data_IF_731527907036
#
_entry.id   IF_731527907036
#
_cell.length_a   1.000
_cell.length_b   1.000
_cell.length_c   1.000
_cell.angle_alpha   90.00
_cell.angle_beta   90.00
_cell.angle_gamma   90.00
#
_symmetry.space_group_name_H-M   'P 1'
#
loop_
_entity.id
_entity.type
_entity.pdbx_description
1 polymer ?
#
# COMPACT_ATOMS: atom_id res chain seq x y z
N UNK A 1 -18.75 45.46 16.38
CA UNK A 1 -18.71 46.75 16.68
C UNK A 1 -17.38 47.44 16.67
N UNK A 2 -16.62 48.51 15.60
CA UNK A 2 -15.97 49.14 15.80
C UNK A 2 -14.10 48.84 16.16
N UNK A 3 -13.31 48.78 15.70
CA UNK A 3 -12.34 49.92 15.34
C UNK A 3 -10.91 49.04 14.65
N UNK A 4 -10.38 49.31 14.08
CA UNK A 4 -9.07 48.89 13.13
C UNK A 4 -8.87 48.92 11.51
N UNK A 5 -9.04 50.45 11.36
CA UNK A 5 -9.12 51.30 10.38
C UNK A 5 -7.10 51.41 9.64
N UNK A 6 -6.51 50.11 10.10
CA UNK A 6 -5.43 50.44 9.85
C UNK A 6 -4.66 49.25 8.78
N UNK A 7 -5.43 48.15 8.56
CA UNK A 7 -5.00 46.85 7.93
C UNK A 7 -5.68 46.90 6.43
N UNK A 8 -6.17 47.67 5.73
CA UNK A 8 -6.58 48.28 4.56
C UNK A 8 -5.50 48.46 3.53
N UNK A 9 -4.70 49.43 3.92
CA UNK A 9 -3.35 49.66 3.22
C UNK A 9 -2.55 48.96 3.01
N UNK A 10 -2.44 48.06 3.89
CA UNK A 10 -1.28 47.26 4.44
C UNK A 10 -1.30 45.48 3.17
N UNK A 11 -3.18 45.37 3.82
CA UNK A 11 -3.59 44.13 2.42
C UNK A 11 -3.61 44.86 1.37
N UNK A 12 -3.78 45.80 0.76
CA UNK A 12 -4.27 46.27 -0.79
C UNK A 12 -3.26 46.20 -1.19
N UNK A 13 -1.70 46.73 -0.77
CA UNK A 13 -0.47 46.81 -0.89
C UNK A 13 0.14 45.00 -1.32
N UNK A 14 0.14 44.21 -0.52
CA UNK A 14 0.33 43.16 -0.24
C UNK A 14 -1.09 42.20 -1.63
N UNK A 15 -1.70 42.15 -1.78
CA UNK A 15 -2.96 42.14 -2.88
C UNK A 15 -2.10 42.87 -4.15
N UNK A 16 -1.71 44.21 -3.97
CA UNK A 16 -1.14 44.49 -5.25
C UNK A 16 0.23 44.03 -5.84
N UNK A 17 1.22 43.78 -4.97
CA UNK A 17 2.12 43.07 -5.29
C UNK A 17 1.76 41.79 -5.80
N UNK A 18 0.61 40.77 -4.93
CA UNK A 18 0.09 39.31 -5.65
C UNK A 18 0.09 39.46 -6.72
N UNK A 19 -0.87 40.76 -7.17
CA UNK A 19 -1.75 40.53 -8.39
C UNK A 19 -0.71 40.96 -9.53
N UNK A 20 0.33 42.10 -8.86
CA UNK A 20 1.19 42.81 -9.84
C UNK A 20 2.46 41.20 -9.91
N UNK A 21 2.54 40.07 -8.91
CA UNK A 21 3.52 38.99 -9.37
C UNK A 21 2.34 37.96 -9.98
N UNK A 22 1.23 38.34 -10.19
CA UNK A 22 0.44 37.09 -10.65
C UNK A 22 0.36 38.08 -12.21
N UNK A 23 0.38 38.94 -12.47
CA UNK A 23 0.02 39.50 -13.84
C UNK A 23 1.91 39.63 -14.53
N UNK A 24 2.97 39.45 -13.15
CA UNK A 24 4.33 39.41 -14.00
C UNK A 24 3.89 37.75 -14.36
N UNK A 25 3.48 37.04 -13.56
CA UNK A 25 3.49 35.18 -13.45
C UNK A 25 2.53 34.77 -14.86
N UNK A 26 1.30 35.70 -15.13
CA UNK A 26 1.10 35.76 -16.42
C UNK A 26 1.93 36.19 -17.68
N UNK A 27 2.54 36.81 -17.62
CA UNK A 27 3.45 37.36 -18.55
C UNK A 27 4.85 37.03 -18.59
N UNK A 28 5.54 36.29 -17.54
CA UNK A 28 6.45 35.71 -17.32
C UNK A 28 6.35 34.24 -17.78
N UNK A 29 5.43 33.59 -17.68
CA UNK A 29 5.03 31.93 -18.41
C UNK A 29 5.77 32.18 -19.33
N UNK A 30 6.08 33.21 -20.60
CA UNK A 30 6.52 33.04 -22.00
C UNK A 30 7.84 34.15 -22.15
N UNK A 31 8.57 34.43 -20.98
CA UNK A 31 9.92 35.57 -21.36
C UNK A 31 10.83 35.26 -20.24
N UNK A 32 10.19 34.77 -19.12
CA UNK A 32 11.78 34.70 -17.86
C UNK A 32 11.60 33.42 -17.22
N UNK A 33 12.40 32.70 -17.52
CA UNK A 33 12.37 31.22 -16.98
C UNK A 33 13.61 31.36 -15.05
N UNK A 34 14.27 32.63 -15.36
CA UNK A 34 14.90 32.62 -13.57
C UNK A 34 13.44 33.24 -12.48
N UNK A 35 12.88 33.70 -13.19
CA UNK A 35 11.43 34.59 -12.14
C UNK A 35 10.54 32.94 -11.90
N UNK A 36 10.38 31.96 -12.20
CA UNK A 36 9.98 30.86 -12.17
C UNK A 36 10.33 30.38 -11.68
N UNK A 37 11.51 29.94 -12.09
CA UNK A 37 11.92 29.33 -10.55
C UNK A 37 12.44 29.46 -9.57
N UNK A 38 12.85 30.79 -9.39
CA UNK A 38 12.46 30.99 -7.96
C UNK A 38 11.21 31.41 -7.42
N UNK A 39 10.28 31.61 -7.90
CA UNK A 39 8.80 31.48 -7.23
C UNK A 39 8.61 29.83 -6.75
N UNK A 40 8.51 28.88 -7.83
CA UNK A 40 8.60 27.81 -7.16
C UNK A 40 9.78 27.19 -6.05
N UNK A 41 10.84 27.95 -6.22
CA UNK A 41 12.05 27.16 -4.73
C UNK A 41 11.28 28.50 -3.90
N UNK A 42 11.37 29.48 -3.72
CA UNK A 42 10.89 30.40 -2.43
C UNK A 42 9.50 30.42 -2.54
N UNK A 43 8.39 29.89 -2.86
CA UNK A 43 6.90 29.84 -2.84
C UNK A 43 6.22 28.60 -2.80
N UNK A 44 6.72 27.32 -1.89
CA UNK A 44 6.49 26.18 -2.29
C UNK A 44 4.58 25.84 -0.90
N UNK A 45 5.18 27.02 -0.56
CA UNK A 45 3.95 27.01 0.49
C UNK A 45 3.01 28.06 0.20
N UNK A 46 3.25 28.49 -1.04
CA UNK A 46 1.70 29.70 -1.75
C UNK A 46 0.25 29.72 -1.78
N UNK A 47 -0.16 28.15 -1.61
CA UNK A 47 -1.22 27.93 -1.52
C UNK A 47 -1.84 27.30 -0.02
N UNK A 48 -0.75 27.33 0.73
CA UNK A 48 -1.07 26.45 2.15
C UNK A 48 -1.07 28.40 3.22
N UNK A 49 -1.24 29.55 2.53
CA UNK A 49 -1.41 30.79 3.08
C UNK A 49 -2.39 31.29 3.09
N UNK A 50 -3.47 30.19 2.40
CA UNK A 50 -5.09 31.13 2.80
C UNK A 50 -5.20 32.31 2.06
N UNK A 51 -4.23 33.10 0.71
CA UNK A 51 -4.75 34.16 0.29
C UNK A 51 -5.82 33.85 -0.73
N UNK A 52 -6.86 35.15 -0.02
CA UNK A 52 -8.08 35.16 -1.19
C UNK A 52 -7.77 35.41 -2.52
N UNK A 53 -8.33 34.35 -3.34
CA UNK A 53 -8.24 34.35 -4.76
C UNK A 53 -7.08 33.80 -5.66
N UNK A 54 -6.00 33.01 -4.69
CA UNK A 54 -4.93 32.76 -4.92
C UNK A 54 -5.65 31.26 -5.96
N UNK A 55 -7.06 30.33 -5.94
CA UNK A 55 -7.58 29.40 -6.44
C UNK A 55 -7.55 29.49 -7.64
N UNK A 56 -8.03 31.27 -8.15
CA UNK A 56 -7.93 31.32 -9.90
C UNK A 56 -6.76 31.27 -10.70
N UNK A 57 -5.52 31.08 -10.02
CA UNK A 57 -4.45 31.08 -10.16
C UNK A 57 -3.88 29.53 -10.47
N UNK A 58 -4.53 28.73 -10.21
CA UNK A 58 -4.19 27.40 -9.83
C UNK A 58 -3.75 26.93 -10.93
N UNK A 59 -5.01 26.61 -11.92
CA UNK A 59 -4.58 25.91 -13.16
C UNK A 59 -3.77 26.08 -14.12
N UNK A 60 -3.26 27.35 -14.05
CA UNK A 60 -1.67 28.38 -14.50
C UNK A 60 -0.46 28.03 -13.71
N UNK A 61 -0.89 27.83 -12.36
CA UNK A 61 0.27 27.10 -11.76
C UNK A 61 0.67 26.03 -11.76
N UNK A 62 -0.49 25.21 -11.81
CA UNK A 62 0.29 23.58 -12.53
C UNK A 62 0.66 23.63 -13.79
N UNK A 63 0.32 24.02 -14.88
CA UNK A 63 1.06 24.53 -15.80
C UNK A 63 2.61 24.72 -15.85
N UNK A 64 3.22 25.96 -15.24
CA UNK A 64 4.05 26.28 -14.75
C UNK A 64 4.97 24.83 -14.09
N UNK A 65 4.38 24.34 -12.96
CA UNK A 65 5.03 23.40 -12.83
C UNK A 65 5.32 22.10 -13.59
N UNK A 66 4.35 21.90 -14.38
CA UNK A 66 4.72 21.02 -15.57
C UNK A 66 6.01 21.35 -16.19
N UNK A 67 6.05 22.28 -17.28
CA UNK A 67 6.99 23.07 -17.71
C UNK A 67 8.24 22.93 -16.70
N UNK A 68 8.71 23.65 -15.59
CA UNK A 68 9.61 23.32 -14.79
C UNK A 68 10.18 21.81 -14.53
N UNK A 69 9.22 21.27 -14.15
CA UNK A 69 9.45 19.85 -13.73
C UNK A 69 9.99 18.84 -15.35
N UNK A 70 9.23 19.20 -16.43
CA UNK A 70 10.35 18.71 -17.13
C UNK A 70 11.16 19.22 -18.11
N UNK A 71 11.51 20.59 -17.57
CA UNK A 71 12.79 21.12 -18.01
C UNK A 71 13.88 21.09 -17.39
N UNK A 72 13.81 21.05 -15.95
CA UNK A 72 14.66 20.94 -15.06
C UNK A 72 15.21 19.33 -15.15
N UNK A 73 14.69 18.16 -16.33
CA UNK A 73 14.91 16.60 -15.84
C UNK A 73 15.71 17.04 -17.29
N UNK A 74 16.09 18.00 -18.58
CA UNK A 74 16.82 18.34 -19.44
C UNK A 74 18.39 19.16 -19.21
N UNK A 75 17.68 20.45 -18.59
CA UNK A 75 18.77 21.89 -18.55
C UNK A 75 18.57 21.98 -17.40
N UNK A 76 20.06 23.06 -16.50
CA UNK A 76 19.60 23.84 -16.16
C UNK A 76 19.28 25.08 -16.05
N UNK A 77 17.83 25.28 -15.39
CA UNK A 77 17.01 26.48 -15.27
C UNK A 77 17.43 27.59 -14.66
N UNK A 78 17.86 27.72 -13.58
CA UNK A 78 18.45 28.52 -12.65
C UNK A 78 20.21 28.28 -12.46
N UNK A 79 20.68 29.41 -12.67
CA UNK A 79 22.60 29.38 -12.38
C UNK A 79 22.67 29.12 -11.00
N UNK A 80 21.94 29.29 -10.10
CA UNK A 80 21.90 28.78 -8.30
C UNK A 80 21.53 28.01 -7.58
N UNK A 81 20.28 27.41 -8.42
CA UNK A 81 19.80 26.24 -7.76
C UNK A 81 19.83 24.92 -8.90
N UNK A 82 20.30 24.09 -8.17
CA UNK A 82 20.44 22.72 -8.70
C UNK A 82 19.45 21.86 -9.26
N UNK A 83 19.29 21.10 -10.34
CA UNK A 83 18.18 21.06 -11.05
C UNK A 83 17.64 19.91 -10.21
N UNK A 84 17.83 19.06 -9.53
CA UNK A 84 17.32 18.04 -8.55
C UNK A 84 16.57 18.92 -7.23
N UNK A 85 16.86 19.81 -6.77
CA UNK A 85 16.58 20.78 -5.84
C UNK A 85 15.29 21.59 -6.28
N UNK A 86 15.63 21.88 -7.68
CA UNK A 86 14.43 22.57 -8.68
C UNK A 86 13.09 21.58 -8.70
N UNK A 87 13.17 20.33 -9.03
CA UNK A 87 12.29 19.33 -9.46
C UNK A 87 11.56 18.89 -7.62
N UNK A 88 12.44 19.26 -7.18
CA UNK A 88 12.32 18.70 -5.13
C UNK A 88 11.05 20.00 -5.18
N UNK A 89 11.42 20.87 -5.65
CA UNK A 89 10.43 22.51 -5.00
C UNK A 89 9.48 22.28 -5.74
N UNK A 90 9.38 21.98 -6.71
CA UNK A 90 8.21 21.78 -8.01
C UNK A 90 6.76 20.45 -7.38
N UNK A 91 7.84 19.50 -6.89
CA UNK A 91 6.85 18.68 -5.80
C UNK A 91 6.43 18.59 -5.09
N UNK A 92 7.44 19.68 -3.90
CA UNK A 92 6.55 19.89 -2.86
C UNK A 92 5.49 21.17 -2.64
N UNK A 93 5.61 22.32 -3.96
CA UNK A 93 4.42 22.79 -4.74
C UNK A 93 3.40 22.16 -4.82
N UNK A 94 3.56 21.16 -5.74
CA UNK A 94 2.34 19.82 -5.99
C UNK A 94 1.70 19.68 -5.04
N UNK A 95 2.47 19.48 -3.88
CA UNK A 95 2.17 18.75 -2.71
C UNK A 95 1.05 19.08 -1.74
N UNK A 96 1.35 20.43 -2.18
CA UNK A 96 0.29 21.51 -1.18
C UNK A 96 -1.28 22.00 -2.19
N UNK A 97 -1.88 21.09 -3.20
CA UNK A 97 -2.31 20.78 -3.98
C UNK A 97 -3.00 19.56 -4.12
N UNK A 98 -2.19 18.80 -4.13
CA UNK A 98 -2.58 17.44 -4.61
C UNK A 98 -4.19 16.69 -4.25
N UNK A 99 -4.42 17.03 -3.30
CA UNK A 99 -5.62 17.06 -3.12
C UNK A 99 -7.20 17.81 -3.10
N UNK A 100 -6.64 18.63 -3.62
CA UNK A 100 -7.57 20.03 -4.06
C UNK A 100 -8.66 19.39 -4.96
N UNK A 101 -8.23 18.34 -6.06
CA UNK A 101 -9.04 18.02 -7.13
C UNK A 101 -10.47 17.04 -6.35
N UNK A 102 -10.40 16.35 -5.16
CA UNK A 102 -11.00 15.48 -4.63
C UNK A 102 -12.19 16.21 -3.63
N UNK A 103 -10.86 17.19 -2.82
CA UNK A 103 -11.65 17.96 -1.69
C UNK A 103 -12.26 19.02 -2.28
N UNK A 104 -12.69 19.91 -3.08
CA UNK A 104 -13.45 20.40 -3.85
C UNK A 104 -14.13 20.04 -5.23
N UNK A 105 -13.74 18.85 -5.85
CA UNK A 105 -14.54 18.42 -6.66
C UNK A 105 -14.91 19.39 -7.85
N UNK A 106 -16.35 19.29 -8.08
CA UNK A 106 -16.93 19.66 -9.12
C UNK A 106 -17.30 21.60 -9.27
N UNK A 107 -16.90 21.76 -7.57
CA UNK A 107 -16.61 23.31 -7.08
C UNK A 107 -15.87 23.86 -8.57
N UNK A 108 -16.45 25.30 -8.84
CA UNK A 108 -15.99 26.10 -10.34
C UNK A 108 -14.91 26.93 -9.36
N UNK A 109 -13.74 27.24 -10.50
CA UNK A 109 -12.37 27.55 -9.75
C UNK A 109 -12.32 29.52 -10.46
N UNK A 110 -12.41 30.13 -9.45
CA UNK A 110 -12.56 31.47 -9.75
C UNK A 110 -11.63 31.43 -10.93
N UNK A 111 -12.38 32.54 -11.92
CA UNK A 111 -11.80 33.09 -13.51
C UNK A 111 -11.21 34.12 -13.14
N UNK A 112 -9.80 34.50 -13.86
CA UNK A 112 -8.83 35.75 -13.93
C UNK A 112 -9.57 36.90 -14.81
N UNK A 113 -9.98 37.64 -15.06
CA UNK A 113 -10.35 38.82 -16.04
C UNK A 113 -9.06 38.98 -17.15
N UNK A 114 -9.19 38.20 -18.43
CA UNK A 114 -8.48 38.17 -19.82
C UNK A 114 -7.77 37.25 -19.34
N UNK A 115 -8.51 35.74 -19.47
CA UNK A 115 -7.94 34.57 -19.31
C UNK A 115 -8.09 33.47 -20.28
N UNK A 116 -8.33 34.65 -21.82
CA UNK A 116 -8.83 33.89 -23.45
C UNK A 116 -7.51 33.36 -23.73
N UNK A 117 -6.28 34.07 -23.55
CA UNK A 117 -5.35 32.90 -24.00
C UNK A 117 -4.49 32.51 -23.50
N UNK A 118 -4.79 31.78 -22.33
CA UNK A 118 -4.21 30.58 -21.80
C UNK A 118 -4.36 29.43 -22.24
N UNK A 119 -3.62 28.54 -21.94
CA UNK A 119 -3.47 26.70 -22.44
C UNK A 119 -3.75 26.25 -21.62
N UNK A 120 -4.76 26.46 -19.97
CA UNK A 120 -4.93 26.18 -19.01
C UNK A 120 -6.53 26.13 -19.19
N UNK A 121 -7.40 25.31 -19.40
CA UNK A 121 -9.11 25.92 -19.42
C UNK A 121 -9.61 25.16 -18.24
N UNK A 122 -9.00 24.84 -17.05
CA UNK A 122 -9.82 23.82 -16.26
C UNK A 122 -10.53 25.42 -15.62
N UNK A 123 -12.30 24.57 -15.71
CA UNK A 123 -13.18 25.59 -15.00
C UNK A 123 -13.39 25.14 -13.64
N UNK A 124 -13.53 23.65 -13.45
CA UNK A 124 -13.42 23.30 -12.18
C UNK A 124 -12.53 22.50 -11.79
N UNK A 125 -12.40 21.93 -10.02
CA UNK A 125 -11.39 21.56 -9.28
C UNK A 125 -10.98 19.98 -10.12
N UNK A 126 -12.12 19.17 -9.92
CA UNK A 126 -12.13 18.10 -10.93
C UNK A 126 -11.13 17.44 -11.75
N UNK A 127 -11.42 18.80 -12.97
CA UNK A 127 -10.45 18.76 -14.10
C UNK A 127 -8.86 18.83 -13.96
N UNK A 128 -8.39 19.24 -12.76
CA UNK A 128 -7.08 19.31 -12.78
C UNK A 128 -6.77 17.72 -12.20
N UNK A 129 -7.09 16.97 -11.25
CA UNK A 129 -7.38 15.81 -11.47
C UNK A 129 -6.31 14.74 -12.14
N UNK A 130 -6.55 14.80 -13.33
CA UNK A 130 -6.20 14.25 -14.71
C UNK A 130 -4.50 14.63 -15.14
N UNK A 131 -4.61 15.65 -14.63
CA UNK A 131 -3.72 16.87 -14.81
C UNK A 131 -2.49 16.33 -14.02
N UNK A 132 -2.58 16.60 -12.72
CA UNK A 132 -1.78 15.55 -11.26
C UNK A 132 -1.32 14.66 -11.46
N UNK A 133 -2.33 13.92 -11.68
CA UNK A 133 -2.00 12.33 -12.04
C UNK A 133 -0.99 11.83 -12.60
N UNK A 134 -1.14 12.81 -14.20
CA UNK A 134 0.00 12.59 -15.51
C UNK A 134 0.85 13.08 -15.16
N UNK A 135 1.47 14.11 -14.25
CA UNK A 135 2.72 14.97 -13.93
C UNK A 135 3.12 14.19 -12.67
N UNK A 136 2.46 13.94 -11.56
CA UNK A 136 2.65 12.30 -10.80
C UNK A 136 3.86 10.92 -11.32
N UNK A 137 2.61 10.45 -12.58
CA UNK A 137 3.36 9.31 -13.42
C UNK A 137 4.73 9.95 -14.20
N UNK A 138 4.27 11.14 -14.93
CA UNK A 138 6.10 11.14 -15.42
C UNK A 138 6.97 11.42 -13.86
N UNK A 139 6.76 11.78 -12.97
CA UNK A 139 7.59 12.16 -12.21
C UNK A 139 8.06 10.94 -11.80
N UNK A 140 7.10 9.94 -11.51
CA UNK A 140 7.67 8.43 -11.39
C UNK A 140 8.54 7.48 -12.47
N UNK A 141 8.44 7.82 -13.43
CA UNK A 141 9.02 7.28 -14.61
C UNK A 141 10.39 8.24 -14.92
N UNK A 142 10.98 9.20 -14.28
CA UNK A 142 11.40 9.95 -15.07
C UNK A 142 12.79 10.27 -13.83
N UNK A 143 12.16 10.23 -12.33
CA UNK A 143 12.67 10.75 -11.45
C UNK A 143 14.01 9.48 -11.17
N UNK A 144 15.20 10.33 -10.51
CA UNK A 144 16.24 9.28 -9.75
C UNK A 144 16.07 10.10 -8.82
N UNK A 145 16.04 11.08 -8.01
CA UNK A 145 16.54 11.43 -6.96
C UNK A 145 15.73 10.26 -6.01
N UNK A 146 16.23 9.79 -4.59
CA UNK A 146 15.57 8.94 -3.96
C UNK A 146 14.74 9.98 -2.81
N UNK A 147 14.76 11.07 -2.50
CA UNK A 147 13.82 11.90 -1.96
C UNK A 147 12.83 12.46 -2.53
N UNK A 148 13.26 12.82 -3.54
CA UNK A 148 12.01 13.23 -4.91
C UNK A 148 11.31 11.86 -5.01
N UNK A 149 11.53 10.52 -5.35
CA UNK A 149 11.06 9.65 -5.35
C UNK A 149 9.97 9.47 -4.26
N UNK A 150 10.65 9.40 -3.45
CA UNK A 150 9.50 8.74 -1.91
C UNK A 150 8.56 10.14 -1.81
N UNK A 151 9.27 11.75 -2.04
CA UNK A 151 7.54 12.37 -2.09
C UNK A 151 6.68 12.11 -3.45
N UNK A 152 7.03 11.60 -4.67
CA UNK A 152 6.31 11.15 -5.54
C UNK A 152 5.21 10.28 -5.33
N UNK A 153 5.93 8.73 -4.53
CA UNK A 153 5.46 7.87 -4.13
C UNK A 153 4.55 8.47 -3.04
N UNK A 154 4.44 8.97 -2.20
CA UNK A 154 4.01 9.31 -1.10
C UNK A 154 2.49 10.03 -1.80
N UNK A 155 2.50 11.00 -2.63
CA UNK A 155 1.48 12.05 -3.21
C UNK A 155 0.59 10.73 -4.28
N UNK A 156 1.53 9.75 -4.73
CA UNK A 156 0.32 8.99 -5.68
C UNK A 156 -0.59 7.64 -4.25
N UNK A 157 0.52 7.73 -3.53
CA UNK A 157 -0.96 6.89 -2.36
C UNK A 157 -1.74 7.78 -2.34
N UNK A 158 -1.70 9.25 -1.31
CA UNK A 158 -2.62 10.18 -1.21
C UNK A 158 -3.76 10.00 -2.41
N UNK A 159 -3.67 10.35 -3.52
CA UNK A 159 -4.40 11.01 -5.17
C UNK A 159 -5.12 9.80 -5.18
N UNK A 160 -4.63 8.16 -4.82
CA UNK A 160 -5.67 7.31 -5.56
C UNK A 160 -6.32 6.55 -4.60
N UNK A 161 -5.88 6.99 -3.01
CA UNK A 161 -7.12 6.63 -2.00
C UNK A 161 -7.54 7.55 -2.01
N UNK A 162 -7.72 9.14 -1.97
CA UNK A 162 -8.44 10.21 -2.11
C UNK A 162 -9.38 10.40 -3.37
N UNK A 163 -8.97 9.75 -4.37
CA UNK A 163 -9.90 9.78 -5.75
C UNK A 163 -10.47 8.66 -5.61
N UNK A 164 -10.45 7.47 -5.26
CA UNK A 164 -11.37 6.10 -4.81
C UNK A 164 -12.51 6.49 -4.36
N UNK A 165 -12.02 6.92 -3.02
CA UNK A 165 -12.84 7.74 -1.93
C UNK A 165 -13.92 8.63 -2.55
N UNK A 166 -13.51 9.57 -3.13
CA UNK A 166 -13.97 10.82 -4.31
C UNK A 166 -15.43 9.76 -4.75
N UNK A 167 -14.59 9.38 -6.10
CA UNK A 167 -15.26 8.30 -6.93
C UNK A 167 -16.41 7.92 -6.22
N UNK A 168 -16.39 6.97 -5.03
CA UNK A 168 -17.04 5.77 -4.57
C UNK A 168 -18.53 6.56 -3.82
N UNK A 169 -18.18 7.74 -3.51
CA UNK A 169 -19.05 8.32 -2.77
C UNK A 169 -19.93 9.52 -3.67
N UNK A 170 -20.01 9.12 -4.84
CA UNK A 170 -20.81 10.58 -5.89
C UNK A 170 -22.44 9.49 -5.62
N UNK A 171 -22.85 10.15 -6.05
CA UNK A 171 -24.42 9.87 -6.81
C UNK A 171 -24.26 9.64 -7.88
N UNK A 172 -25.56 8.85 -8.63
CA UNK A 172 -25.44 8.18 -10.08
C UNK A 172 -25.55 9.74 -10.79
N UNK A 173 -26.19 11.12 -10.67
CA UNK A 173 -26.34 11.95 -11.17
C UNK A 173 -24.99 12.82 -11.26
N UNK A 174 -24.35 12.36 -10.10
CA UNK A 174 -22.82 13.60 -10.12
C UNK A 174 -21.76 12.61 -11.36
N UNK A 175 -22.06 11.08 -11.02
CA UNK A 175 -20.99 10.16 -11.43
C UNK A 175 -21.29 10.24 -13.30
N UNK A 176 -22.73 10.46 -13.47
CA UNK A 176 -23.10 10.60 -14.90
C UNK A 176 -22.29 12.71 -15.04
N UNK A 177 -22.32 13.32 -14.35
CA UNK A 177 -21.94 14.75 -14.82
C UNK A 177 -20.48 14.59 -14.90
N UNK A 178 -19.74 13.86 -14.03
CA UNK A 178 -18.01 13.72 -13.93
C UNK A 178 -17.87 12.91 -15.31
N UNK A 179 -18.44 11.88 -15.79
CA UNK A 179 -18.52 11.17 -17.16
C UNK A 179 -18.90 12.38 -18.22
N UNK A 180 -19.70 13.00 -18.35
CA UNK A 180 -19.54 14.30 -19.09
C UNK A 180 -18.44 15.10 -19.64
N UNK A 181 -17.86 15.77 -18.09
CA UNK A 181 -16.81 16.78 -17.74
C UNK A 181 -15.53 16.05 -18.73
N UNK A 182 -15.08 14.75 -18.12
CA UNK A 182 -14.02 14.08 -18.69
C UNK A 182 -14.11 13.75 -19.92
N UNK A 183 -15.13 13.80 -20.74
CA UNK A 183 -15.25 13.07 -22.24
C UNK A 183 -15.18 14.39 -22.64
N UNK A 184 -15.73 15.27 -22.16
CA UNK A 184 -15.22 16.78 -23.02
C UNK A 184 -14.02 17.14 -23.21
N UNK A 185 -13.00 16.37 -21.90
CA UNK A 185 -11.66 16.54 -22.55
C UNK A 185 -10.98 15.96 -23.10
N UNK A 186 -10.92 14.59 -22.92
CA UNK A 186 -10.27 14.16 -24.16
C UNK A 186 -10.79 12.75 -25.48
N UNK A 187 -11.96 14.02 -25.67
CA UNK A 187 -12.18 13.18 -27.29
C UNK A 187 -12.86 11.84 -27.12
N UNK A 188 -13.41 11.09 -28.53
CA UNK A 188 -14.01 10.17 -28.51
C UNK A 188 -12.99 8.58 -27.96
N UNK A 189 -12.60 9.01 -26.68
CA UNK A 189 -12.09 7.53 -25.98
C UNK A 189 -13.42 7.36 -25.06
N UNK A 190 -13.84 6.04 -25.32
CA UNK A 190 -14.81 5.42 -24.29
C UNK A 190 -14.99 5.78 -22.52
N UNK A 191 -15.26 6.56 -22.02
CA UNK A 191 -15.33 6.82 -20.62
C UNK A 191 -15.43 5.44 -19.80
N UNK A 192 -14.11 5.12 -19.35
CA UNK A 192 -14.39 3.61 -18.29
C UNK A 192 -15.16 4.38 -16.76
N UNK A 193 -16.49 3.61 -16.74
CA UNK A 193 -17.17 4.47 -15.55
C UNK A 193 -16.64 4.57 -14.33
N UNK A 194 -15.39 3.91 -14.27
CA UNK A 194 -14.43 4.77 -13.00
C UNK A 194 -12.81 5.54 -13.01
N UNK A 195 -12.82 6.49 -13.42
CA UNK A 195 -12.10 6.80 -13.84
C UNK A 195 -10.54 6.80 -12.93
N UNK A 196 -10.99 6.99 -11.74
CA UNK A 196 -9.81 6.57 -10.70
C UNK A 196 -9.13 4.39 -11.34
N UNK A 197 -9.96 4.10 -11.97
CA UNK A 197 -9.52 2.81 -11.82
C UNK A 197 -8.32 3.24 -13.18
N UNK A 198 -8.55 3.96 -14.26
CA UNK A 198 -7.18 3.94 -15.34
C UNK A 198 -6.18 4.96 -14.66
N UNK A 199 -6.40 5.59 -13.58
CA UNK A 199 -4.98 5.94 -12.48
C UNK A 199 -4.56 4.93 -11.93
N UNK A 200 -4.96 4.44 -11.16
CA UNK A 200 -4.95 2.99 -10.28
C UNK A 200 -4.23 2.32 -11.53
N UNK A 201 -4.23 1.71 -12.36
CA UNK A 201 -4.20 0.85 -13.35
C UNK A 201 -2.76 1.79 -13.58
N UNK A 202 -2.39 2.87 -14.40
CA UNK A 202 -1.24 3.11 -15.16
C UNK A 202 -0.27 3.52 -13.70
N UNK A 203 -0.60 3.48 -12.49
CA UNK A 203 0.64 3.71 -11.68
C UNK A 203 0.73 2.62 -11.14
N UNK A 204 0.01 1.74 -10.79
CA UNK A 204 0.58 0.37 -10.85
C UNK A 204 1.17 -0.31 -11.75
N UNK A 205 1.17 0.04 -13.32
CA UNK A 205 1.78 -0.31 -14.24
C UNK A 205 3.55 0.86 -14.26
N UNK A 206 3.46 2.05 -13.97
CA UNK A 206 4.76 2.57 -13.71
C UNK A 206 5.58 1.85 -12.39
N UNK A 207 5.13 1.87 -11.24
CA UNK A 207 5.96 1.24 -10.30
C UNK A 207 6.63 -0.50 -10.19
N UNK A 208 5.74 -1.02 -11.28
CA UNK A 208 6.13 -2.33 -11.53
C UNK A 208 6.91 -2.12 -12.69
N UNK A 209 7.17 -1.59 -13.63
CA UNK A 209 8.16 -1.32 -14.45
C UNK A 209 9.35 -1.17 -13.90
N UNK A 210 9.10 0.05 -13.30
CA UNK A 210 10.10 0.73 -12.06
C UNK A 210 11.36 -0.34 -11.02
N UNK A 211 9.95 -1.01 -10.23
CA UNK A 211 10.62 -1.61 -9.16
C UNK A 211 11.82 -2.40 -9.29
N UNK A 212 11.62 -3.02 -10.33
CA UNK A 212 12.96 -4.28 -11.20
C UNK A 212 13.89 -3.58 -12.13
N UNK A 213 13.86 -2.54 -12.21
CA UNK A 213 14.97 -1.47 -12.89
C UNK A 213 16.20 -1.46 -11.77
N UNK A 214 17.84 -1.60 -12.45
CA UNK A 214 18.88 -1.39 -11.54
C UNK A 214 18.47 0.00 -10.89
N UNK A 215 17.85 1.27 -10.93
CA UNK A 215 17.77 2.38 -10.49
C UNK A 215 17.11 2.41 -8.95
N UNK A 216 15.78 1.65 -8.79
CA UNK A 216 15.15 0.75 -8.06
C UNK A 216 15.67 0.38 -6.92
N UNK A 217 16.06 -1.14 -7.92
CA UNK A 217 16.49 -2.20 -7.21
C UNK A 217 17.86 -2.20 -6.10
N UNK A 218 18.80 -1.43 -7.11
CA UNK A 218 19.76 -1.04 -6.03
C UNK A 218 19.67 0.13 -4.87
N UNK A 219 18.40 0.84 -4.87
CA UNK A 219 18.18 1.97 -3.97
C UNK A 219 16.90 1.21 -2.76
N UNK A 220 17.83 0.67 -1.82
CA UNK A 220 16.64 -0.32 -1.13
C UNK A 220 15.62 0.88 -0.22
N UNK A 221 15.90 1.91 0.02
CA UNK A 221 14.70 2.68 0.87
C UNK A 221 13.56 3.45 -0.21
N UNK A 222 13.72 3.35 -1.73
CA UNK A 222 12.93 3.65 -2.72
C UNK A 222 12.16 1.95 -3.09
N UNK A 223 12.57 1.15 -3.12
CA UNK A 223 12.19 -0.06 -3.30
C UNK A 223 10.97 -0.51 -2.09
N UNK A 224 11.52 -0.16 -0.76
CA UNK A 224 10.48 -0.44 0.49
C UNK A 224 9.50 0.46 0.21
N UNK A 225 9.50 1.89 -0.02
CA UNK A 225 8.65 2.75 -0.37
C UNK A 225 7.38 2.41 -1.62
N UNK A 226 8.15 1.83 -2.52
CA UNK A 226 7.25 1.46 -3.62
C UNK A 226 6.36 0.28 -3.17
N UNK A 227 7.23 -0.56 -2.20
CA UNK A 227 6.36 -2.28 -1.65
C UNK A 227 5.09 -1.52 -0.85
N UNK A 228 5.22 -0.34 -0.26
CA UNK A 228 4.13 -0.28 1.10
C UNK A 228 3.23 0.92 0.23
N UNK A 229 3.54 1.44 -1.03
CA UNK A 229 2.11 2.16 -2.08
C UNK A 229 1.69 0.65 -2.51
N UNK A 230 2.41 -0.26 -2.70
CA UNK A 230 1.50 -1.19 -3.31
C UNK A 230 0.76 -1.96 -2.54
N UNK A 231 1.25 -2.07 -1.51
CA UNK A 231 0.30 -2.55 -0.12
C UNK A 231 -0.86 -1.33 0.16
N UNK A 232 -0.87 -0.58 0.17
CA UNK A 232 -1.81 0.50 0.49
C UNK A 232 -2.48 0.68 -0.63
N UNK A 233 -2.47 0.61 -1.76
CA UNK A 233 -3.62 0.33 -3.14
C UNK A 233 -4.14 -1.42 -2.80
N UNK A 234 -4.19 -1.90 -1.82
CA UNK A 234 -4.82 -3.75 -1.77
C UNK A 234 -6.15 -3.19 -0.82
N UNK A 235 -5.83 -1.98 -0.20
CA UNK A 235 -7.23 -1.39 0.73
C UNK A 235 -8.36 -0.80 -0.09
N UNK A 236 -7.59 -0.15 -1.72
CA UNK A 236 -9.06 0.08 -2.18
C UNK A 236 -9.83 -0.83 -2.61
N UNK A 237 -11.19 -0.24 -2.75
CA UNK A 237 -12.66 -1.05 -2.82
C UNK A 237 -12.33 -1.59 -4.03
N UNK A 238 -12.89 -2.85 -4.28
CA UNK A 238 -12.85 -4.10 -4.78
C UNK A 238 -12.94 -3.91 -6.07
N UNK A 239 -14.44 -3.20 -6.55
CA UNK A 239 -14.64 -2.87 -7.30
C UNK A 239 -13.75 -1.87 -8.55
N UNK A 240 -12.72 -0.75 -7.81
CA UNK A 240 -12.06 -0.11 -8.67
C UNK A 240 -10.80 -1.00 -8.77
N UNK A 241 -10.53 -2.08 -7.92
CA UNK A 241 -9.21 -2.99 -8.39
C UNK A 241 -9.53 -4.06 -9.25
N UNK A 242 -10.76 -4.34 -8.89
CA UNK A 242 -11.20 -5.59 -10.23
C UNK A 242 -12.33 -5.33 -10.91
N UNK A 243 -12.73 -4.18 -11.65
CA UNK A 243 -13.13 -3.09 -12.20
C UNK A 243 -13.79 -4.53 -13.35
N UNK A 244 -14.82 -4.67 -14.13
CA UNK A 244 -15.37 -5.81 -14.63
C UNK A 244 -14.52 -7.43 -14.36
N UNK A 245 -14.39 -7.94 -13.39
CA UNK A 245 -13.83 -8.98 -13.12
C UNK A 245 -12.30 -8.75 -13.40
N UNK A 246 -11.65 -7.98 -13.81
CA UNK A 246 -10.25 -7.98 -14.56
C UNK A 246 -9.37 -8.41 -13.40
N UNK A 247 -8.36 -9.32 -13.10
CA UNK A 247 -7.58 -9.71 -12.62
C UNK A 247 -6.11 -8.80 -12.93
N UNK A 248 -5.82 -8.67 -13.93
CA UNK A 248 -4.43 -8.04 -14.24
C UNK A 248 -4.09 -6.97 -13.49
N UNK A 249 -4.45 -6.09 -12.85
CA UNK A 249 -3.92 -4.97 -11.68
C UNK A 249 -3.26 -5.97 -10.96
N UNK A 250 -3.80 -6.75 -10.23
CA UNK A 250 -3.34 -7.74 -8.92
C UNK A 250 -2.53 -8.72 -9.54
N UNK A 251 -2.92 -9.26 -10.62
CA UNK A 251 -1.73 -10.08 -11.42
C UNK A 251 -0.42 -9.51 -11.61
N UNK A 252 -0.45 -8.08 -12.14
CA UNK A 252 0.63 -7.61 -12.18
C UNK A 252 1.63 -7.26 -10.65
N UNK A 253 1.11 -6.82 -10.28
CA UNK A 253 1.56 -6.52 -9.00
C UNK A 253 2.30 -8.03 -8.07
N UNK A 254 1.23 -8.91 -8.46
CA UNK A 254 2.35 -10.14 -7.70
C UNK A 254 3.49 -10.65 -8.51
N UNK A 255 3.25 -10.83 -9.90
CA UNK A 255 4.17 -10.72 -10.65
C UNK A 255 5.56 -10.18 -10.47
N UNK A 256 5.32 -8.82 -10.24
CA UNK A 256 6.45 -7.64 -10.51
C UNK A 256 7.17 -8.24 -9.03
N UNK A 257 6.51 -8.02 -7.96
CA UNK A 257 7.10 -8.66 -6.93
C UNK A 257 8.02 -10.29 -6.71
N UNK A 258 7.42 -11.01 -7.74
CA UNK A 258 8.62 -12.25 -7.40
C UNK A 258 9.22 -11.54 -8.45
N UNK A 259 9.46 -11.14 -9.66
CA UNK A 259 10.39 -10.51 -10.39
C UNK A 259 11.44 -10.22 -9.73
N UNK A 260 11.03 -8.79 -8.56
CA UNK A 260 11.87 -8.08 -7.38
C UNK A 260 12.66 -9.23 -7.04
N UNK A 261 12.09 -9.95 -6.38
CA UNK A 261 12.73 -10.93 -5.46
C UNK A 261 13.49 -12.11 -5.95
N UNK A 262 13.36 -12.42 -7.71
CA UNK A 262 14.50 -13.37 -8.07
C UNK A 262 15.45 -11.89 -8.52
N UNK A 263 15.48 -10.92 -9.13
CA UNK A 263 16.56 -9.77 -9.05
C UNK A 263 17.47 -9.69 -8.19
N UNK A 264 16.50 -9.19 -6.83
CA UNK A 264 17.61 -8.74 -5.47
C UNK A 264 18.66 -10.66 -5.09
N UNK A 265 17.83 -11.62 -5.72
CA UNK A 265 18.28 -13.26 -4.87
C UNK A 265 19.56 -13.81 -6.06
N UNK A 266 19.21 -13.06 -6.68
CA UNK A 266 20.19 -13.73 -8.51
C UNK A 266 21.35 -12.61 -8.27
N UNK A 267 21.62 -11.55 -7.55
CA UNK A 267 22.59 -11.06 -7.22
C UNK A 267 24.04 -11.64 -6.43
N UNK A 268 25.38 -11.43 -7.11
CA UNK A 268 25.86 -11.87 -6.53
C UNK A 268 26.49 -11.91 -5.38
N UNK A 269 26.98 -12.58 -4.15
CA UNK A 269 27.16 -13.10 -2.88
C UNK A 269 27.56 -11.59 -2.06
N UNK A 270 28.49 -11.36 -2.61
CA UNK A 270 29.51 -9.69 -1.99
C UNK A 270 28.13 -8.92 -1.67
N UNK A 271 27.04 -8.70 -2.75
CA UNK A 271 26.13 -7.75 -2.91
C UNK A 271 25.03 -7.87 -1.72
N UNK A 272 24.96 -8.90 -1.04
CA UNK A 272 23.72 -9.34 -0.57
C UNK A 272 24.17 -8.98 1.06
N UNK A 273 23.53 -7.82 1.14
CA UNK A 273 23.41 -6.84 2.50
C UNK A 273 22.19 -7.00 2.95
N UNK A 274 22.25 -6.42 4.22
CA UNK A 274 20.86 -6.99 5.50
C UNK A 274 19.87 -5.96 4.36
N UNK A 275 19.94 -4.78 4.19
CA UNK A 275 18.91 -4.09 3.80
C UNK A 275 18.51 -4.88 2.29
N UNK A 276 19.14 -5.44 1.90
CA UNK A 276 18.73 -5.78 0.76
C UNK A 276 17.87 -7.18 0.91
N UNK A 277 18.29 -8.15 2.02
CA UNK A 277 17.31 -8.78 2.75
C UNK A 277 15.96 -8.28 3.13
N UNK A 278 16.28 -7.28 3.87
CA UNK A 278 14.92 -6.44 4.18
C UNK A 278 13.92 -6.25 3.25
N UNK A 279 13.98 -5.93 2.14
CA UNK A 279 13.60 -5.63 0.69
C UNK A 279 12.82 -7.03 0.36
N UNK A 280 13.27 -7.89 0.42
CA UNK A 280 13.33 -9.56 -0.48
C UNK A 280 12.06 -9.99 0.53
N UNK A 281 11.71 -9.22 2.40
CA UNK A 281 11.06 -9.99 2.81
C UNK A 281 10.09 -9.47 3.02
N UNK A 282 9.95 -7.88 2.50
CA UNK A 282 9.02 -6.96 2.48
C UNK A 282 8.26 -7.34 1.19
N UNK A 283 8.91 -7.65 -0.05
CA UNK A 283 8.08 -8.09 -1.10
C UNK A 283 7.47 -9.55 -0.52
N UNK A 284 8.31 -10.47 0.07
CA UNK A 284 7.16 -11.55 0.33
C UNK A 284 5.98 -11.65 1.01
N UNK A 285 6.20 -10.41 1.95
CA UNK A 285 5.00 -10.10 2.99
C UNK A 285 4.08 -9.09 2.09
N UNK A 286 4.21 -8.30 0.90
CA UNK A 286 3.42 -7.98 0.37
C UNK A 286 2.68 -8.58 -0.74
N UNK A 287 3.41 -9.64 -1.14
CA UNK A 287 2.53 -10.72 -1.73
C UNK A 287 1.69 -11.20 -1.03
N UNK A 288 1.54 -11.76 0.17
CA UNK A 288 0.50 -12.42 0.95
C UNK A 288 0.09 -11.35 1.21
N UNK A 289 0.18 -10.10 1.51
CA UNK A 289 -1.07 -8.80 1.59
C UNK A 289 -1.99 -8.69 0.37
N UNK A 290 -1.14 -9.23 -0.93
CA UNK A 290 -2.35 -8.82 -2.47
C UNK A 290 -3.03 -9.86 -2.23
N UNK A 291 -2.75 -11.66 -2.09
CA UNK A 291 -3.73 -12.84 -1.91
C UNK A 291 -4.66 -13.02 -1.11
N UNK A 292 -4.15 -12.57 0.16
CA UNK A 292 -4.95 -12.39 0.99
C UNK A 292 -6.17 -11.03 1.09
N UNK A 293 -6.12 -10.09 0.22
CA UNK A 293 -6.89 -8.91 -0.16
C UNK A 293 -7.58 -9.24 -1.02
N UNK A 294 -7.12 -10.33 -1.84
CA UNK A 294 -8.02 -10.57 -3.50
C UNK A 294 -7.69 -12.33 -3.58
N UNK A 295 -8.34 -13.43 -2.82
CA UNK A 295 -8.44 -14.06 -2.83
C UNK A 295 -8.24 -14.84 -4.54
N UNK A 296 -8.90 -14.12 -5.04
CA UNK A 296 -8.91 -14.96 -6.99
C UNK A 296 -7.98 -14.26 -7.59
N UNK A 297 -7.10 -13.86 -6.90
CA UNK A 297 -5.62 -14.03 -7.43
C UNK A 297 -5.13 -15.40 -7.25
N UNK A 298 -5.15 -16.27 -6.18
CA UNK A 298 -5.00 -17.58 -5.94
C UNK A 298 -5.91 -18.30 -6.57
N UNK A 299 -6.85 -18.14 -7.70
CA UNK A 299 -7.53 -19.08 -7.92
C UNK A 299 -6.87 -19.21 -9.64
N UNK A 300 -5.92 -18.23 -9.66
CA UNK A 300 -5.02 -18.04 -10.90
C UNK A 300 -4.10 -18.85 -11.25
N UNK A 301 -3.98 -20.06 -11.97
CA UNK A 301 -2.72 -20.88 -12.10
C UNK A 301 -1.67 -20.37 -12.31
N UNK A 302 -1.51 -19.07 -13.13
CA UNK A 302 -0.11 -18.42 -14.05
C UNK A 302 0.40 -17.81 -12.42
N UNK A 303 -0.56 -17.25 -11.35
CA UNK A 303 -0.30 -16.31 -10.54
C UNK A 303 0.53 -17.13 -9.53
N UNK A 304 -0.28 -18.16 -9.04
CA UNK A 304 0.34 -19.38 -8.15
C UNK A 304 1.29 -20.14 -8.90
N UNK A 305 2.29 -20.70 -9.88
CA UNK A 305 3.17 -20.78 -10.28
C UNK A 305 4.24 -19.77 -10.34
N UNK A 306 3.76 -18.71 -10.56
CA UNK A 306 4.92 -17.44 -10.27
C UNK A 306 5.42 -17.44 -8.67
N UNK A 307 4.48 -17.33 -7.78
CA UNK A 307 4.34 -17.08 -6.55
C UNK A 307 4.91 -18.83 -5.88
N UNK A 308 5.06 -19.70 -6.33
CA UNK A 308 5.25 -20.49 -5.90
C UNK A 308 6.57 -21.28 -6.78
N UNK A 309 7.43 -20.42 -7.77
CA UNK A 309 8.65 -20.59 -7.95
C UNK A 309 9.31 -19.48 -7.19
N UNK A 310 8.52 -18.08 -7.14
CA UNK A 310 9.12 -17.34 -5.45
C UNK A 310 9.55 -18.41 -4.19
N UNK A 311 8.71 -18.46 -3.93
CA UNK A 311 8.61 -19.47 -2.58
C UNK A 311 10.26 -20.55 -2.70
N UNK A 312 9.73 -21.46 -3.89
CA UNK A 312 10.98 -21.97 -4.04
C UNK A 312 12.46 -21.66 -4.02
N UNK A 313 12.67 -20.67 -4.53
CA UNK A 313 13.66 -19.49 -4.55
C UNK A 313 14.35 -18.87 -3.22
N UNK A 314 13.17 -18.70 -2.44
CA UNK A 314 13.60 -18.46 -0.80
C UNK A 314 14.14 -19.35 0.12
N UNK A 315 13.17 -20.56 -0.29
CA UNK A 315 13.66 -21.69 0.70
C UNK A 315 14.67 -22.45 0.24
N UNK A 316 14.95 -22.23 -1.28
CA UNK A 316 16.27 -23.00 -1.23
C UNK A 316 17.37 -22.57 -2.33
N UNK A 317 17.06 -21.26 -2.56
CA UNK A 317 18.37 -20.67 -3.01
C UNK A 317 18.43 -20.81 -4.74
N UNK A 318 17.77 -21.95 -5.14
CA UNK A 318 17.54 -22.04 -6.47
C UNK A 318 16.34 -22.55 -7.01
N UNK A 319 16.19 -22.02 -8.55
CA UNK A 319 15.18 -22.06 -9.18
C UNK A 319 15.08 -24.13 -9.81
N UNK A 320 16.23 -23.96 -9.64
CA UNK A 320 16.37 -25.75 -10.76
C UNK A 320 15.84 -26.63 -10.05
N UNK A 321 14.62 -27.54 -10.78
CA UNK A 321 14.51 -28.41 -10.31
C UNK A 321 15.51 -29.51 -10.17
N UNK A 322 16.38 -30.01 -10.47
CA UNK A 322 17.39 -31.10 -10.55
C UNK A 322 18.56 -30.68 -9.75
N UNK A 323 18.35 -29.65 -9.19
CA UNK A 323 19.90 -29.30 -7.99
C UNK A 323 19.96 -30.36 -6.96
N UNK A 324 20.98 -30.51 -6.79
CA UNK A 324 21.27 -31.88 -5.93
C UNK A 324 20.73 -31.68 -4.87
N UNK A 325 20.23 -31.83 -3.21
CA UNK A 325 19.56 -31.58 -2.32
C UNK A 325 20.33 -30.73 -1.80
N UNK A 326 21.83 -31.08 -2.13
CA UNK A 326 23.45 -30.88 -0.85
C UNK A 326 23.73 -29.66 -1.47
N UNK A 327 22.96 -29.09 -1.95
CA UNK A 327 23.74 -27.53 -2.48
C UNK A 327 22.75 -26.51 -1.88
N UNK A 328 21.18 -26.88 -1.96
CA UNK A 328 20.18 -25.98 -1.95
C UNK A 328 20.02 -25.29 -0.35
N UNK A 329 20.25 -24.06 -0.09
CA UNK A 329 19.91 -22.87 0.89
C UNK A 329 19.38 -21.73 0.50
N UNK A 330 19.08 -21.22 1.04
CA UNK A 330 18.57 -19.83 1.23
C UNK A 330 19.10 -18.91 1.61
N UNK A 331 18.94 -17.92 0.98
CA UNK A 331 19.96 -16.83 1.07
C UNK A 331 20.59 -16.22 2.23
N UNK A 332 19.16 -16.28 3.45
CA UNK A 332 19.34 -15.91 4.59
C UNK A 332 18.01 -16.83 5.48
N UNK A 333 18.23 -16.10 6.89
CA UNK A 333 17.10 -17.00 7.74
C UNK A 333 15.83 -16.31 7.46
N UNK A 334 15.82 -14.87 7.61
CA UNK A 334 14.83 -14.35 7.44
C UNK A 334 14.20 -14.88 5.81
N UNK A 335 14.86 -14.88 4.84
CA UNK A 335 14.21 -14.73 3.52
C UNK A 335 13.44 -16.57 3.65
N UNK A 336 14.33 -17.36 4.11
CA UNK A 336 13.76 -18.82 4.51
C UNK A 336 12.16 -18.12 5.24
N UNK A 337 12.15 -17.80 6.49
CA UNK A 337 11.30 -17.76 7.41
C UNK A 337 9.81 -16.61 6.54
N UNK A 338 10.32 -15.97 5.58
CA UNK A 338 9.19 -14.88 4.82
C UNK A 338 8.94 -15.83 3.63
N UNK A 339 9.65 -16.94 2.86
CA UNK A 339 9.49 -17.39 1.91
C UNK A 339 8.29 -18.45 2.18
N UNK A 340 8.52 -19.27 3.75
CA UNK A 340 7.62 -20.98 4.33
C UNK A 340 6.14 -19.78 4.68
N UNK A 341 6.17 -18.15 5.21
CA UNK A 341 5.21 -17.72 6.18
C UNK A 341 4.38 -17.54 4.57
N UNK A 342 4.56 -17.15 3.50
CA UNK A 342 3.79 -17.05 2.32
C UNK A 342 3.44 -18.37 1.41
N UNK A 343 4.14 -19.34 2.07
CA UNK A 343 4.19 -20.88 1.54
C UNK A 343 2.92 -21.34 2.60
N UNK A 344 3.46 -20.94 4.03
CA UNK A 344 1.42 -21.20 4.78
C UNK A 344 0.51 -20.47 4.32
N UNK A 345 0.66 -18.71 4.09
CA UNK A 345 -0.20 -17.88 3.84
C UNK A 345 -1.15 -18.78 3.03
N UNK A 346 -0.37 -19.33 1.68
CA UNK A 346 -0.96 -19.95 0.78
C UNK A 346 -1.76 -21.08 0.81
N UNK A 347 -1.16 -21.98 1.11
CA UNK A 347 -1.32 -23.54 1.42
C UNK A 347 -2.26 -23.75 2.84
N UNK A 348 -2.46 -23.08 3.66
CA UNK A 348 -3.49 -22.97 4.97
C UNK A 348 -5.18 -22.98 4.55
N UNK A 349 -5.18 -22.50 3.15
CA UNK A 349 -6.45 -22.89 2.92
C UNK A 349 -7.01 -23.96 1.39
N UNK A 350 -6.04 -24.16 0.70
CA UNK A 350 -6.09 -25.13 0.32
C UNK A 350 -5.53 -26.39 0.84
N UNK A 351 -6.79 -26.90 1.06
CA UNK A 351 -6.75 -28.25 1.76
C UNK A 351 -7.57 -28.24 2.75
N UNK A 352 -8.42 -27.90 3.17
CA UNK A 352 -9.81 -27.48 3.61
C UNK A 352 -10.88 -28.58 2.66
N UNK A 353 -10.48 -30.24 2.52
CA UNK A 353 -11.24 -31.16 2.16
C UNK A 353 -12.32 -30.53 3.04
N UNK A 354 -13.22 -30.58 2.96
CA UNK A 354 -14.28 -31.21 4.24
C UNK A 354 -14.32 -31.16 5.87
N UNK A 355 -13.14 -30.50 6.18
CA UNK A 355 -13.14 -30.23 8.05
C UNK A 355 -13.96 -28.81 8.04
N UNK A 356 -15.38 -29.55 8.46
CA UNK A 356 -16.49 -28.27 9.09
C UNK A 356 -16.17 -27.36 9.90
N UNK A 357 -16.29 -26.31 9.90
CA UNK A 357 -15.73 -24.83 11.05
C UNK A 357 -16.23 -25.35 12.12
N UNK A 358 -14.87 -25.39 13.04
CA UNK A 358 -14.55 -25.87 14.22
C UNK A 358 -14.80 -24.66 15.14
N UNK A 359 -16.14 -24.26 15.69
CA UNK A 359 -16.51 -23.16 16.75
C UNK A 359 -17.41 -23.18 17.66
N UNK A 360 -17.58 -22.70 18.75
CA UNK A 360 -18.68 -22.58 19.63
C UNK A 360 -19.74 -22.97 19.47
N UNK A 361 -20.14 -22.72 18.50
CA UNK A 361 -21.81 -22.95 18.04
C UNK A 361 -21.91 -24.43 17.57
N UNK A 362 -20.59 -25.51 16.76
CA UNK A 362 -20.88 -26.39 16.24
C UNK A 362 -20.59 -27.06 17.54
N UNK A 363 -19.81 -27.12 18.90
CA UNK A 363 -19.93 -27.29 19.93
C UNK A 363 -21.18 -27.65 20.57
N UNK A 364 -21.89 -25.95 20.86
CA UNK A 364 -23.30 -26.20 21.06
C UNK A 364 -23.98 -27.40 20.11
N UNK A 365 -23.94 -27.70 18.91
CA UNK A 365 -24.61 -28.25 17.79
C UNK A 365 -24.26 -29.93 17.83
N UNK A 366 -23.53 -30.36 18.57
CA UNK A 366 -22.66 -31.62 19.29
C UNK A 366 -23.33 -31.97 20.41
N UNK A 367 -22.73 -31.29 21.15
CA UNK A 367 -23.43 -31.87 22.80
C UNK A 367 -24.33 -31.03 23.62
N UNK A 368 -25.13 -30.02 22.20
CA UNK A 368 -26.72 -29.82 22.98
C UNK A 368 -26.91 -28.19 23.98
N UNK A 369 -27.71 -27.68 23.95
CA UNK A 369 -27.80 -26.29 24.84
C UNK A 369 -27.52 -26.49 26.44
N UNK A 370 -27.67 -27.99 26.75
CA UNK A 370 -28.02 -28.33 28.10
C UNK A 370 -26.54 -28.18 28.47
N UNK A 371 -25.76 -28.49 27.52
CA UNK A 371 -24.06 -28.76 27.96
C UNK A 371 -23.07 -27.80 27.21
N UNK A 372 -22.98 -26.77 26.15
CA UNK A 372 -22.52 -26.04 26.31
C UNK A 372 -23.42 -24.64 25.92
N UNK A 373 -22.92 -23.59 26.97
CA UNK A 373 -23.42 -22.09 26.69
C UNK A 373 -22.34 -21.34 26.14
N UNK A 374 -22.42 -20.78 24.68
CA UNK A 374 -21.55 -20.10 24.11
C UNK A 374 -21.44 -18.90 24.54
N UNK A 375 -22.02 -18.20 25.77
CA UNK A 375 -21.63 -16.80 26.61
C UNK A 375 -21.14 -17.24 27.65
N UNK A 376 -20.59 -18.48 28.07
CA UNK A 376 -19.58 -18.95 29.02
C UNK A 376 -18.48 -19.28 28.10
N UNK A 377 -17.41 -19.20 27.39
CA UNK A 377 -16.22 -19.18 26.83
C UNK A 377 -15.72 -18.42 27.22
N UNK A 378 -14.48 -18.83 27.94
CA UNK A 378 -13.46 -17.27 28.38
C UNK A 378 -12.36 -17.53 27.14
N UNK A 379 -12.05 -16.34 26.47
CA UNK A 379 -11.38 -16.45 25.58
C UNK A 379 -9.65 -15.77 25.94
N UNK A 380 -9.23 -16.38 25.64
CA UNK A 380 -7.52 -15.99 25.98
C UNK A 380 -6.53 -16.18 25.02
N UNK A 381 -5.52 -14.83 24.82
CA UNK A 381 -4.65 -15.15 23.57
C UNK A 381 -3.61 -15.46 24.28
N UNK A 382 -3.18 -17.10 23.06
CA UNK A 382 -1.30 -16.97 23.75
C UNK A 382 -0.40 -16.47 23.04
N UNK A 383 0.61 -16.43 23.30
CA UNK A 383 1.67 -16.37 22.68
C UNK A 383 1.77 -14.54 21.96
N UNK A 384 0.55 -13.93 22.01
CA UNK A 384 0.12 -12.81 21.25
C UNK A 384 -0.26 -12.91 19.86
N UNK A 385 -0.74 -14.34 19.47
CA UNK A 385 -0.86 -14.44 17.68
C UNK A 385 -2.24 -16.04 17.82
N UNK A 386 -2.17 -16.58 19.23
CA UNK A 386 -3.08 -18.03 19.08
C UNK A 386 -4.07 -17.75 20.16
N UNK A 387 -5.50 -17.69 19.45
CA UNK A 387 -6.82 -17.65 20.48
C UNK A 387 -7.23 -18.66 20.96
N UNK A 388 -7.23 -19.22 22.09
CA UNK A 388 -8.11 -20.49 23.11
C UNK A 388 -9.51 -19.72 23.49
N UNK A 389 -10.48 -20.48 22.70
CA UNK A 389 -12.21 -20.36 23.53
C UNK A 389 -12.14 -21.63 24.38
N UNK A 390 -12.22 -21.21 25.90
CA UNK A 390 -12.27 -22.57 27.15
C UNK A 390 -13.90 -22.55 27.30
N UNK A 391 -14.07 -23.48 27.53
CA UNK A 391 -15.30 -24.18 28.45
C UNK A 391 -15.40 -25.04 29.59
N UNK A 392 -15.89 -25.10 30.50
CA UNK A 392 -15.82 -26.17 31.21
C UNK A 392 -16.60 -27.02 31.40
N UNK A 393 -16.28 -28.43 31.10
CA UNK A 393 -16.80 -29.36 30.34
C UNK A 393 -17.02 -30.61 31.27
N UNK A 394 -16.45 -30.31 32.57
CA UNK A 394 -16.70 -31.57 33.71
C UNK A 394 -17.97 -32.20 33.76
N UNK A 395 -18.92 -31.34 33.94
CA UNK A 395 -20.42 -31.55 33.69
C UNK A 395 -20.83 -32.95 32.65
N UNK A 396 -19.88 -33.06 31.56
CA UNK A 396 -20.67 -33.55 30.13
C UNK A 396 -19.73 -35.21 30.77
N UNK A 397 -20.67 -36.18 30.95
CA UNK A 397 -19.87 -37.63 31.38
C UNK A 397 -18.90 -37.87 30.20
N UNK A 398 -19.54 -37.60 29.00
CA UNK A 398 -18.56 -38.51 27.90
C UNK A 398 -17.59 -37.71 27.64
N UNK A 399 -16.99 -36.47 28.33
CA UNK A 399 -16.11 -35.71 28.35
C UNK A 399 -14.91 -35.75 29.55
N UNK A 400 -15.70 -35.86 30.77
CA UNK A 400 -15.11 -35.21 32.16
C UNK A 400 -14.27 -36.89 32.79
N UNK A 401 -15.46 -38.39 32.29
CA UNK A 401 -14.96 -39.47 32.94
C UNK A 401 -14.37 -39.26 34.46
N UNK A 402 -15.08 -38.53 35.26
CA UNK A 402 -15.06 -38.09 36.69
C UNK A 402 -13.80 -37.32 36.77
N UNK A 403 -13.03 -36.83 35.84
CA UNK A 403 -11.98 -35.78 36.18
C UNK A 403 -12.66 -33.98 35.52
N UNK A 404 -11.89 -32.87 36.30
CA UNK A 404 -11.71 -31.63 36.38
C UNK A 404 -11.57 -31.58 34.51
N UNK A 405 -12.53 -30.69 33.48
CA UNK A 405 -12.42 -31.17 32.28
C UNK A 405 -12.61 -29.51 31.24
N UNK A 406 -12.09 -29.06 30.28
CA UNK A 406 -12.32 -28.59 29.97
C UNK A 406 -12.29 -28.58 28.13
N UNK A 407 -13.38 -27.61 27.59
CA UNK A 407 -13.48 -28.11 25.91
C UNK A 407 -12.12 -26.83 25.83
N UNK A 408 -11.84 -26.97 24.58
CA UNK A 408 -11.12 -25.46 24.11
C UNK A 408 -11.11 -25.81 22.57
N UNK A 409 -11.44 -24.34 22.08
CA UNK A 409 -11.40 -24.12 20.52
C UNK A 409 -10.06 -23.29 20.06
N UNK A 410 -9.11 -23.91 20.08
CA UNK A 410 -7.89 -22.86 19.53
C UNK A 410 -7.32 -22.72 17.94
N UNK A 411 -7.65 -21.40 17.79
CA UNK A 411 -7.20 -20.30 16.30
C UNK A 411 -6.16 -20.33 16.38
N UNK A 412 -5.45 -20.63 15.24
CA UNK A 412 -3.94 -19.98 15.39
C UNK A 412 -4.00 -19.35 13.79
N UNK A 413 -3.25 -18.39 13.70
CA UNK A 413 -2.46 -18.04 12.50
C UNK A 413 -2.20 -19.20 11.43
N UNK A 414 -1.12 -20.10 11.79
CA UNK A 414 -0.60 -21.19 11.67
C UNK A 414 -1.66 -22.39 11.21
N UNK A 415 -2.35 -22.65 11.74
CA UNK A 415 -3.25 -24.09 11.79
C UNK A 415 -4.46 -23.44 11.84
N UNK A 416 -5.47 -24.56 10.99
CA UNK A 416 -6.76 -24.59 11.01
C UNK A 416 -7.37 -24.56 12.67
N UNK A 417 -8.74 -24.26 13.01
CA UNK A 417 -9.84 -24.33 14.16
C UNK A 417 -9.58 -25.34 14.18
N UNK A 418 -8.77 -25.98 15.57
CA UNK A 418 -9.07 -27.18 16.11
C UNK A 418 -10.20 -27.38 17.73
N UNK A 419 -10.63 -28.29 17.76
CA UNK A 419 -11.08 -28.86 19.00
C UNK A 419 -10.18 -29.50 19.66
N UNK A 420 -10.20 -29.40 21.05
CA UNK A 420 -9.43 -30.23 22.00
C UNK A 420 -10.25 -30.37 23.31
N UNK A 421 -9.89 -31.29 23.92
CA UNK A 421 -10.60 -31.44 25.92
C UNK A 421 -9.50 -31.92 26.53
N UNK A 422 -8.80 -30.90 27.34
CA UNK A 422 -8.07 -31.16 28.51
C UNK A 422 -8.48 -31.39 29.47
N UNK A 423 -8.05 -32.55 30.26
CA UNK A 423 -8.73 -33.17 31.54
C UNK A 423 -7.30 -33.00 32.45
N UNK A 424 -7.93 -32.84 33.90
CA UNK A 424 -6.71 -32.70 34.55
C UNK A 424 -6.93 -34.23 35.42
N UNK A 425 -5.99 -34.86 35.00
CA UNK A 425 -5.85 -36.00 35.42
C UNK A 425 -4.53 -36.81 36.94
N UNK A 426 -5.06 -37.12 37.77
CA UNK A 426 -4.05 -37.19 39.18
C UNK A 426 -2.82 -38.27 38.50
N UNK A 427 -2.79 -38.75 37.50
CA UNK A 427 -1.54 -39.07 36.88
C UNK A 427 -1.69 -39.34 35.71
N UNK A 428 -0.60 -39.23 34.37
CA UNK A 428 -0.17 -39.54 33.48
C UNK A 428 -1.21 -41.05 32.72
N UNK A 429 -1.56 -41.07 31.67
CA UNK A 429 -1.83 -41.81 30.96
C UNK A 429 -0.56 -42.96 30.72
N UNK A 430 -1.03 -43.98 31.50
CA UNK A 430 -0.09 -45.28 31.38
C UNK A 430 1.03 -45.46 32.32
N UNK A 431 0.68 -44.56 33.38
CA UNK A 431 1.16 -44.07 35.00
C UNK A 431 0.95 -45.58 35.86
N UNK A 432 2.51 -46.14 36.04
CA UNK A 432 2.55 -47.43 37.15
C UNK A 432 3.14 -46.72 38.72
N UNK A 433 2.54 -47.29 39.18
CA UNK A 433 3.18 -47.17 40.69
C UNK A 433 4.55 -47.78 40.60
N UNK A 434 4.34 -48.76 40.22
CA UNK A 434 5.90 -49.64 40.37
C UNK A 434 6.58 -49.68 39.58
N UNK A 435 7.04 -48.70 38.75
CA UNK A 435 7.77 -48.27 37.84
C UNK A 435 8.96 -47.52 38.01
N UNK A 436 9.90 -47.65 38.51
CA UNK A 436 10.96 -46.45 38.92
C UNK A 436 10.97 -45.85 38.10
N UNK A 437 11.04 -44.74 38.44
CA UNK A 437 11.20 -43.49 36.98
C UNK A 437 13.00 -43.68 36.21
N UNK A 438 12.74 -43.88 35.13
CA UNK A 438 14.30 -43.62 34.05
C UNK A 438 14.97 -42.46 35.15
N UNK A 439 16.45 -42.54 35.05
CA UNK A 439 17.02 -41.73 35.56
C UNK A 439 17.54 -40.39 34.76
N UNK A 440 17.07 -39.11 35.06
CA UNK A 440 16.89 -37.56 34.64
C UNK A 440 18.63 -37.24 34.68
N UNK A 441 18.70 -37.19 33.23
CA UNK A 441 20.49 -36.57 33.33
C UNK A 441 20.91 -34.88 33.39
N UNK A 442 20.67 -35.14 34.97
CA UNK A 442 21.03 -33.84 34.80
C UNK A 442 21.53 -34.30 36.71
N UNK A 443 22.46 -35.25 37.36
CA UNK A 443 23.22 -34.73 38.34
C UNK A 443 24.58 -35.56 37.80
N UNK A 444 24.91 -34.16 37.16
CA UNK A 444 26.77 -34.03 36.91
C UNK A 444 27.07 -33.95 38.47
N UNK A 445 27.51 -34.65 39.56
CA UNK A 445 28.80 -34.92 40.61
C UNK A 445 29.71 -33.35 40.10
N UNK A 446 29.50 -33.08 41.62
CA UNK A 446 30.32 -32.36 41.65
C UNK A 446 31.57 -32.61 43.05
N UNK A 447 32.19 -33.47 43.41
CA UNK A 447 32.76 -33.75 44.48
C UNK A 447 34.48 -34.05 44.42
N UNK A 448 34.98 -33.15 44.03
CA UNK A 448 36.49 -32.66 44.65
C UNK A 448 37.02 -31.51 44.90
#
# INVERSE_FOLDING_TARGET
>A
MIAGTGGNKRRSIDYCLFLFSLQNLYISFQKDRLVLCSLFYYGQNLFRLGLTGVEAILPHYLFALDIILIESAKLRLHPSIPEVEMRRACLRALSSVVCWPTTFGMSKIPQLPESSNLKSSATTYLQLRSRIYKTLVFSLRNETDPVNLHLTLAMCTVLMEESCSYDLGLTDEQTAEMIRMVTQQHGNQTPEKGLCVSFVRGLVSAICDRICRPEWAGEHSVSLAAIDVLNSLSHLHPTVLFNNKDVSTGSLIVASLCRFIETQLGKPPPLHSKDLHSTVVAAYSSIAVWLNAAPILAECESVLNTVAEAVQLGVTGTKKKDSSLEESKAASKRVLEAAEYLMYSLFSVVGRSGQAICDERRLLYTYGPAAIDTTKFMHVIVNGDTLFSIHEASHIPALADGCPCVLYVKRSPMQPASVGVAQLRPHPEGYQPDQLPPPTPMASTFES
#
